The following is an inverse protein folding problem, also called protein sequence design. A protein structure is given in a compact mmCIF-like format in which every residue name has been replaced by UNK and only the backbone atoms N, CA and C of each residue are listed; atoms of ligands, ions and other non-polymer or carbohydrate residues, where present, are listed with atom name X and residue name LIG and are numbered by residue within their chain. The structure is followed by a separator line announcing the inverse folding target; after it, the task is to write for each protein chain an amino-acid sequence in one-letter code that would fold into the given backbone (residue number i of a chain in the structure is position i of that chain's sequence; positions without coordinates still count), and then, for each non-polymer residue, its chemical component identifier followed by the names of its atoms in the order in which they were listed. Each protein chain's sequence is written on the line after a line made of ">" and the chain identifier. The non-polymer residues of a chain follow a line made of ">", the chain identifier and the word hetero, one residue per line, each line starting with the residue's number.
data_IF_270218267717
#
_entry.id   IF_270218267717
#
_cell.length_a   1.000
_cell.length_b   1.000
_cell.length_c   1.000
_cell.angle_alpha   90.00
_cell.angle_beta   90.00
_cell.angle_gamma   90.00
#
_symmetry.space_group_name_H-M   'P 1'
#
loop_
_entity.id
_entity.type
_entity.pdbx_description
1 polymer ?
#
# COMPACT_ATOMS: atom_id res chain seq x y z
N UNK A 1 -29.53 -69.08 49.09
CA UNK A 1 -28.57 -67.90 48.96
C UNK A 1 -27.75 -68.00 47.86
N UNK A 2 -27.88 -66.82 47.11
CA UNK A 2 -26.86 -65.95 46.86
C UNK A 2 -25.37 -66.15 47.29
N UNK A 3 -24.65 -66.16 45.94
CA UNK A 3 -24.14 -64.67 44.94
C UNK A 3 -23.16 -64.64 43.96
N UNK A 4 -23.80 -64.44 42.95
CA UNK A 4 -22.86 -63.37 41.85
C UNK A 4 -21.64 -63.98 40.74
N UNK A 5 -22.10 -64.07 40.02
CA UNK A 5 -21.68 -63.86 38.39
C UNK A 5 -21.37 -62.73 38.21
N UNK A 6 -19.67 -62.35 38.28
CA UNK A 6 -19.72 -61.26 37.83
C UNK A 6 -18.84 -61.25 36.34
N UNK A 7 -19.91 -60.92 34.85
CA UNK A 7 -19.89 -60.71 33.92
C UNK A 7 -18.80 -59.33 33.55
N UNK A 8 -17.53 -59.37 33.49
CA UNK A 8 -16.57 -58.43 32.98
C UNK A 8 -16.73 -57.45 31.41
N UNK A 9 -17.92 -57.07 30.90
CA UNK A 9 -18.28 -56.17 30.00
C UNK A 9 -16.80 -55.20 29.53
N UNK A 10 -16.17 -55.84 28.74
CA UNK A 10 -14.96 -54.73 28.04
C UNK A 10 -15.62 -53.93 27.10
N UNK A 11 -15.58 -52.69 27.12
CA UNK A 11 -16.41 -51.58 26.66
C UNK A 11 -15.18 -51.30 25.91
N UNK A 12 -15.07 -51.66 24.61
CA UNK A 12 -14.18 -50.63 23.90
C UNK A 12 -14.58 -49.31 23.46
N UNK A 13 -14.17 -48.30 24.06
CA UNK A 13 -14.58 -47.26 23.47
C UNK A 13 -13.77 -46.64 22.48
N UNK A 14 -14.11 -46.73 21.24
CA UNK A 14 -13.94 -46.11 19.92
C UNK A 14 -13.73 -44.57 20.60
N UNK A 15 -12.69 -44.16 20.56
CA UNK A 15 -12.03 -42.56 20.34
C UNK A 15 -12.28 -42.39 18.88
N UNK A 16 -13.52 -41.94 18.76
CA UNK A 16 -13.20 -41.63 16.66
C UNK A 16 -12.66 -39.90 17.32
N UNK A 17 -11.03 -39.95 16.97
CA UNK A 17 -10.12 -39.22 17.10
C UNK A 17 -10.99 -38.02 15.90
N UNK A 18 -11.62 -37.33 16.04
CA UNK A 18 -12.13 -36.03 14.95
C UNK A 18 -11.06 -35.30 15.02
N UNK A 19 -10.27 -35.76 14.17
CA UNK A 19 -9.02 -34.55 13.76
C UNK A 19 -9.73 -33.80 13.12
N UNK A 20 -10.35 -32.52 13.53
CA UNK A 20 -10.67 -31.51 13.04
C UNK A 20 -9.72 -31.12 12.24
N UNK A 21 -9.20 -31.38 10.92
CA UNK A 21 -8.54 -30.86 10.12
C UNK A 21 -9.22 -29.15 10.19
N UNK A 22 -8.10 -28.35 10.57
CA UNK A 22 -7.99 -27.08 10.57
C UNK A 22 -7.76 -26.87 9.10
N UNK A 23 -9.05 -26.27 8.33
CA UNK A 23 -9.00 -26.10 6.96
C UNK A 23 -7.99 -25.46 6.55
N UNK A 24 -6.42 -25.92 5.80
CA UNK A 24 -5.51 -25.28 5.60
C UNK A 24 -5.86 -23.77 5.09
N UNK A 25 -5.31 -22.77 5.69
CA UNK A 25 -6.09 -21.46 4.97
C UNK A 25 -5.46 -21.73 3.56
N UNK A 26 -6.18 -21.03 2.64
CA UNK A 26 -5.75 -21.37 0.93
C UNK A 26 -5.03 -19.66 0.69
N UNK A 27 -3.11 -20.62 -0.04
CA UNK A 27 -2.53 -19.29 -0.15
C UNK A 27 -2.00 -19.58 -1.15
N UNK A 28 -3.00 -18.88 -2.52
CA UNK A 28 -2.37 -19.34 -3.81
C UNK A 28 -1.36 -19.00 -4.56
N UNK A 29 -1.05 -20.35 -5.67
CA UNK A 29 0.56 -20.01 -5.64
C UNK A 29 1.03 -18.46 -6.88
N UNK A 30 1.13 -18.10 -7.02
CA UNK A 30 1.95 -16.37 -8.03
C UNK A 30 0.90 -17.51 -9.45
N UNK A 31 0.49 -16.53 -9.91
CA UNK A 31 -0.64 -16.44 -11.24
C UNK A 31 -1.55 -17.57 -11.12
N UNK A 32 -1.44 -18.39 -10.37
CA UNK A 32 -2.67 -19.60 -10.22
C UNK A 32 -4.06 -19.87 -9.00
N UNK A 33 -4.00 -18.76 -8.89
CA UNK A 33 -5.72 -18.22 -8.02
C UNK A 33 -6.81 -18.75 -8.42
N UNK A 34 -7.48 -19.70 -7.48
CA UNK A 34 -8.76 -20.54 -7.70
C UNK A 34 -9.71 -19.24 -7.59
N UNK A 35 -10.74 -19.53 -8.53
CA UNK A 35 -11.84 -18.94 -8.12
C UNK A 35 -12.71 -20.03 -7.87
N UNK A 36 -13.84 -19.08 -6.64
CA UNK A 36 -15.04 -19.69 -6.47
C UNK A 36 -16.47 -19.41 -6.54
N UNK A 37 -17.23 -19.74 -6.36
CA UNK A 37 -18.73 -18.93 -6.30
C UNK A 37 -19.14 -18.44 -5.03
N UNK A 38 -19.40 -17.12 -4.94
CA UNK A 38 -19.65 -16.49 -3.73
C UNK A 38 -20.50 -16.53 -2.66
N UNK A 39 -21.15 -18.16 -3.13
CA UNK A 39 -21.97 -19.09 -1.51
C UNK A 39 -20.71 -20.24 -1.43
N UNK A 40 -19.50 -20.74 -1.84
CA UNK A 40 -18.78 -22.03 -1.44
C UNK A 40 -17.72 -21.05 -0.33
N UNK A 41 -18.09 -19.52 -0.17
CA UNK A 41 -16.92 -19.09 0.55
C UNK A 41 -17.59 -17.92 1.14
N UNK A 42 -18.84 -18.01 1.62
CA UNK A 42 -20.05 -17.69 2.81
C UNK A 42 -20.33 -16.37 2.31
N UNK A 43 -20.38 -16.06 1.00
CA UNK A 43 -20.60 -14.31 0.73
C UNK A 43 -22.19 -14.51 -0.34
N UNK A 44 -23.61 -13.47 -0.20
CA UNK A 44 -24.40 -13.93 -0.73
C UNK A 44 -23.96 -13.35 -2.13
N UNK A 45 -24.51 -14.46 -3.20
CA UNK A 45 -24.00 -14.18 -4.41
C UNK A 45 -25.02 -12.91 -5.12
N UNK A 46 -25.78 -12.29 -4.95
CA UNK A 46 -26.89 -11.31 -5.44
C UNK A 46 -26.42 -10.10 -4.62
N UNK A 47 -26.13 -9.77 -3.47
CA UNK A 47 -25.24 -8.70 -2.77
C UNK A 47 -24.20 -8.28 -3.77
N UNK A 48 -23.23 -9.47 -3.88
CA UNK A 48 -21.94 -9.08 -4.53
C UNK A 48 -22.05 -9.06 -5.99
N UNK A 49 -23.43 -9.32 -6.93
CA UNK A 49 -23.56 -8.75 -7.93
C UNK A 49 -24.33 -7.73 -8.52
N UNK A 50 -25.01 -7.09 -7.38
CA UNK A 50 -25.71 -5.67 -7.25
C UNK A 50 -24.19 -4.70 -6.92
N UNK A 51 -23.42 -4.96 -6.17
CA UNK A 51 -22.18 -4.26 -6.09
C UNK A 51 -21.59 -4.28 -7.27
N UNK A 52 -21.40 -5.13 -7.73
CA UNK A 52 -20.49 -4.89 -9.16
C UNK A 52 -21.23 -4.09 -10.19
N UNK A 53 -22.26 -4.49 -10.14
CA UNK A 53 -23.23 -3.61 -11.18
C UNK A 53 -23.24 -2.30 -10.80
N UNK A 54 -23.19 -1.78 -9.63
CA UNK A 54 -23.13 -0.11 -9.38
C UNK A 54 -21.48 0.21 -9.77
N UNK A 55 -20.76 -0.69 -9.35
CA UNK A 55 -19.36 -0.17 -9.84
C UNK A 55 -19.15 -0.16 -11.19
N UNK A 56 -19.60 -0.84 -11.87
CA UNK A 56 -19.53 -1.06 -13.59
C UNK A 56 -20.48 0.51 -13.92
N UNK A 57 -21.77 0.27 -13.28
CA UNK A 57 -22.70 1.80 -14.15
C UNK A 57 -22.09 3.24 -13.56
N UNK A 58 -20.83 3.11 -12.41
CA UNK A 58 -20.54 4.63 -11.83
C UNK A 58 -18.75 4.61 -12.01
N UNK A 59 -18.48 4.22 -13.88
CA UNK A 59 -17.44 4.88 -14.02
C UNK A 59 -17.25 6.47 -13.65
N UNK A 60 -15.92 6.88 -13.62
CA UNK A 60 -15.48 8.21 -13.62
C UNK A 60 -15.52 8.92 -14.57
N UNK A 61 -16.21 10.42 -14.66
CA UNK A 61 -16.33 11.23 -15.64
C UNK A 61 -15.22 11.70 -16.33
N UNK A 62 -13.59 10.93 -15.07
CA UNK A 62 -12.21 12.10 -16.14
C UNK A 62 -12.15 11.35 -17.26
N UNK A 63 -11.51 12.30 -18.27
CA UNK A 63 -10.67 11.93 -19.32
C UNK A 63 -10.30 10.79 -19.70
N UNK A 64 -10.31 9.95 -20.51
CA UNK A 64 -9.77 8.66 -21.04
C UNK A 64 -8.10 9.15 -20.98
N UNK A 65 -8.04 10.27 -21.25
CA UNK A 65 -6.37 10.52 -22.12
C UNK A 65 -5.37 10.82 -21.23
N UNK A 66 -5.43 11.90 -19.65
CA UNK A 66 -5.36 12.53 -18.60
C UNK A 66 -5.24 13.94 -18.99
N UNK A 67 -5.80 14.28 -20.34
CA UNK A 67 -5.76 15.70 -20.26
C UNK A 67 -6.46 16.87 -19.87
N UNK A 68 -6.67 16.40 -18.51
CA UNK A 68 -7.02 17.31 -17.37
C UNK A 68 -5.80 17.34 -16.50
N UNK A 69 -4.93 16.40 -16.35
CA UNK A 69 -3.70 16.03 -15.18
C UNK A 69 -3.08 17.13 -14.92
N UNK A 70 -2.90 17.94 -16.04
CA UNK A 70 -1.39 18.93 -15.83
C UNK A 70 -2.73 20.21 -15.10
N UNK A 71 -4.16 20.68 -15.42
CA UNK A 71 -4.84 21.49 -14.76
C UNK A 71 -5.23 21.09 -13.18
N UNK A 72 -5.22 19.66 -13.19
CA UNK A 72 -5.71 19.09 -11.65
C UNK A 72 -4.09 19.53 -10.70
N UNK A 73 -3.30 19.11 -11.41
CA UNK A 73 -2.21 18.68 -10.35
C UNK A 73 -1.03 19.01 -10.91
N UNK A 74 -0.96 20.22 -11.75
CA UNK A 74 -0.12 20.97 -11.95
C UNK A 74 0.71 20.17 -13.30
N UNK A 75 2.13 20.51 -13.38
CA UNK A 75 3.04 19.95 -14.65
C UNK A 75 3.62 18.80 -14.04
N UNK A 76 3.38 17.87 -15.15
CA UNK A 76 3.76 16.34 -14.83
C UNK A 76 5.56 16.43 -14.78
N UNK A 77 6.41 15.72 -13.61
CA UNK A 77 7.57 15.14 -13.72
C UNK A 77 7.61 13.90 -13.94
N UNK A 78 6.79 13.20 -14.14
CA UNK A 78 6.96 11.65 -15.15
C UNK A 78 6.11 11.28 -16.18
N UNK A 79 5.70 9.81 -16.58
CA UNK A 79 4.99 9.47 -17.61
C UNK A 79 4.08 9.34 -17.87
N UNK A 80 3.15 9.65 -18.10
CA UNK A 80 1.58 9.37 -18.12
C UNK A 80 0.87 8.58 -19.42
N UNK A 81 0.65 7.42 -19.08
CA UNK A 81 0.17 6.13 -19.83
C UNK A 81 -1.09 7.42 -21.10
N UNK A 82 -1.08 6.26 -22.45
CA UNK A 82 -2.17 7.36 -23.35
C UNK A 82 -3.40 7.21 -22.90
N UNK A 83 -3.73 6.44 -22.21
CA UNK A 83 -5.22 6.26 -21.74
C UNK A 83 -5.30 5.36 -19.91
N UNK A 84 -5.93 5.97 -19.29
CA UNK A 84 -6.36 5.00 -18.28
C UNK A 84 -7.23 3.97 -18.14
N UNK A 85 -7.37 3.14 -17.53
CA UNK A 85 -8.35 2.08 -17.51
C UNK A 85 -9.75 2.16 -17.24
N UNK A 86 -10.21 1.34 -18.39
CA UNK A 86 -12.20 1.42 -17.76
C UNK A 86 -12.00 0.67 -16.11
N UNK A 87 -13.26 1.29 -15.33
CA UNK A 87 -13.45 0.31 -14.31
C UNK A 87 -13.28 -0.42 -13.90
N UNK A 88 -13.23 -1.56 -13.25
CA UNK A 88 -12.19 -2.74 -13.08
C UNK A 88 -11.70 -2.91 -11.98
N UNK A 89 -12.15 -3.97 -11.48
CA UNK A 89 -12.21 -5.02 -9.86
C UNK A 89 -11.70 -6.48 -9.55
N UNK A 90 -11.34 -6.57 -8.37
CA UNK A 90 -10.75 -7.59 -8.52
C UNK A 90 -11.60 -8.11 -6.45
N UNK A 91 -12.69 -8.78 -6.55
CA UNK A 91 -12.68 -9.46 -5.01
C UNK A 91 -12.60 -10.40 -4.31
N UNK A 92 -11.82 -10.32 -3.40
CA UNK A 92 -11.09 -11.84 -2.66
C UNK A 92 -11.52 -12.33 -1.51
N UNK A 93 -11.88 -13.44 -1.20
CA UNK A 93 -12.22 -14.01 -0.15
C UNK A 93 -11.55 -15.18 0.80
N UNK A 94 -10.92 -15.19 1.66
CA UNK A 94 -9.62 -16.43 2.22
C UNK A 94 -9.24 -16.91 1.15
N UNK A 95 -8.25 -16.35 0.33
CA UNK A 95 -7.48 -16.47 -0.70
C UNK A 95 -7.66 -16.69 -2.00
N UNK A 96 -9.41 -16.62 -2.17
CA UNK A 96 -9.81 -17.23 -3.53
C UNK A 96 -10.29 -15.85 -4.43
N UNK A 97 -10.51 -15.97 -5.84
CA UNK A 97 -11.22 -14.95 -6.66
C UNK A 97 -12.23 -15.14 -6.31
N UNK A 98 -13.64 -14.38 -6.28
CA UNK A 98 -14.81 -14.69 -5.85
C UNK A 98 -15.52 -13.93 -6.91
N UNK A 99 -14.98 -12.92 -7.71
CA UNK A 99 -15.71 -12.05 -8.63
C UNK A 99 -14.38 -10.85 -9.06
N UNK A 100 -14.45 -10.99 -10.41
CA UNK A 100 -13.34 -10.37 -11.51
C UNK A 100 -14.49 -9.62 -12.62
N UNK A 101 -13.63 -8.62 -12.07
CA UNK A 101 -14.89 -7.39 -13.98
C UNK A 101 -13.78 -6.24 -14.10
N UNK A 102 -13.66 -6.13 -15.26
CA UNK A 102 -13.04 -5.41 -16.47
C UNK A 102 -11.30 -6.15 -16.54
N UNK A 103 -10.74 -5.13 -17.02
CA UNK A 103 -9.48 -5.53 -17.70
C UNK A 103 -8.47 -5.51 -16.10
N UNK A 104 -8.44 -6.19 -15.44
CA UNK A 104 -7.68 -6.77 -14.48
C UNK A 104 -6.36 -7.31 -14.10
N UNK A 105 -5.82 -7.78 -15.46
CA UNK A 105 -4.39 -8.09 -15.54
C UNK A 105 -3.53 -7.12 -16.46
N UNK A 106 -4.02 -5.87 -16.48
CA UNK A 106 -3.60 -4.64 -17.50
C UNK A 106 -2.65 -3.90 -16.38
N UNK A 107 -1.15 -3.72 -16.35
CA UNK A 107 -0.79 -2.77 -15.89
C UNK A 107 -0.67 -1.07 -16.36
N UNK A 108 -1.16 -0.41 -14.91
CA UNK A 108 -2.12 0.80 -14.60
C UNK A 108 -0.92 1.69 -13.63
N UNK A 109 -0.40 2.97 -13.17
CA UNK A 109 0.11 3.58 -12.47
C UNK A 109 -0.92 3.39 -11.33
N UNK A 110 -0.60 2.90 -10.18
CA UNK A 110 -0.96 3.00 -8.55
C UNK A 110 -0.87 4.21 -8.37
N UNK A 111 -0.59 5.43 -8.48
CA UNK A 111 -0.15 6.47 -7.99
C UNK A 111 0.32 6.57 -6.77
N UNK A 112 -0.62 6.76 -5.65
CA UNK A 112 -0.84 7.32 -4.40
C UNK A 112 -0.62 5.80 -3.20
N UNK A 113 -0.73 4.49 -4.41
CA UNK A 113 -0.61 3.39 -3.69
C UNK A 113 0.86 3.28 -2.88
N UNK A 114 1.36 3.96 -3.59
CA UNK A 114 3.11 3.88 -3.94
C UNK A 114 3.65 4.00 -2.37
N UNK A 115 2.37 4.98 -1.34
CA UNK A 115 2.60 5.48 -0.02
C UNK A 115 2.51 4.09 0.98
N UNK A 116 1.63 3.19 0.89
CA UNK A 116 1.72 1.82 1.14
C UNK A 116 2.83 0.88 0.69
N UNK A 117 3.66 1.08 -0.18
CA UNK A 117 4.87 -0.06 -0.63
C UNK A 117 6.07 1.03 0.39
N UNK A 118 5.86 2.58 0.34
CA UNK A 118 7.20 3.07 1.59
C UNK A 118 6.97 2.77 3.05
N UNK A 119 5.62 2.69 2.76
CA UNK A 119 5.23 2.16 4.63
C UNK A 119 5.96 1.00 5.29
N UNK A 120 5.76 -0.30 3.87
CA UNK A 120 6.00 -1.37 3.92
C UNK A 120 7.42 -2.00 4.43
N UNK A 121 8.18 -0.81 3.42
CA UNK A 121 10.12 -0.69 3.08
C UNK A 121 10.29 0.24 4.07
N UNK A 122 9.82 1.08 5.12
CA UNK A 122 9.72 1.62 5.84
C UNK A 122 10.19 0.33 7.37
N UNK A 123 9.06 -0.12 7.41
CA UNK A 123 9.01 -1.63 8.75
C UNK A 123 10.11 -2.26 8.30
N UNK A 124 10.70 -2.65 6.76
CA UNK A 124 11.36 -3.52 6.53
C UNK A 124 13.06 -3.16 6.86
N UNK A 125 12.91 -1.43 6.89
CA UNK A 125 14.43 -0.66 7.22
C UNK A 125 14.11 -0.98 8.95
N UNK A 126 12.90 -1.08 9.49
CA UNK A 126 12.95 -1.04 11.04
C UNK A 126 13.49 -2.57 11.62
N UNK A 127 12.75 -3.33 10.48
CA UNK A 127 12.97 -5.04 11.33
C UNK A 127 14.97 -5.23 10.79
N UNK A 128 15.20 -4.18 10.23
CA UNK A 128 16.96 -4.09 9.83
C UNK A 128 17.84 -3.18 10.54
N UNK A 129 17.29 -2.88 11.73
CA UNK A 129 17.75 -1.77 12.64
C UNK A 129 18.79 -0.82 11.88
N UNK A 130 17.94 -0.86 10.58
CA UNK A 130 18.52 0.93 9.74
C UNK A 130 18.38 2.27 10.67
N UNK A 131 17.04 1.60 11.30
CA UNK A 131 16.69 3.14 12.34
C UNK A 131 15.79 1.71 13.15
N UNK A 132 15.70 2.42 14.56
CA UNK A 132 15.23 1.51 15.68
C UNK A 132 13.99 2.04 16.82
N UNK A 133 13.85 3.35 16.18
CA UNK A 133 12.39 3.98 16.88
C UNK A 133 12.04 5.03 16.13
N UNK A 134 10.57 5.18 15.68
CA UNK A 134 9.89 5.37 14.75
C UNK A 134 9.53 6.83 15.39
N UNK A 135 9.85 7.50 16.67
CA UNK A 135 10.14 8.82 17.54
C UNK A 135 11.32 9.28 17.29
N UNK A 136 12.45 8.53 16.80
CA UNK A 136 13.77 9.42 16.57
C UNK A 136 13.68 10.05 15.59
N UNK A 137 14.32 11.15 15.32
CA UNK A 137 13.97 12.59 14.23
C UNK A 137 15.33 11.48 13.48
N UNK A 138 14.52 11.70 12.00
CA UNK A 138 14.93 11.32 10.70
C UNK A 138 16.64 11.32 10.34
N UNK A 139 17.24 13.07 11.02
CA UNK A 139 18.56 12.96 11.06
C UNK A 139 19.00 13.22 11.98
N UNK A 140 18.81 12.18 12.31
CA UNK A 140 19.78 11.13 13.27
C UNK A 140 20.57 10.10 12.48
N UNK A 141 19.61 9.65 11.83
CA UNK A 141 19.98 8.76 10.54
C UNK A 141 20.69 8.93 8.95
N UNK A 142 20.05 9.84 8.67
CA UNK A 142 20.42 10.59 7.22
C UNK A 142 20.77 11.66 7.29
N UNK A 143 22.12 11.90 6.65
CA UNK A 143 22.72 12.98 6.97
C UNK A 143 23.42 13.91 5.83
N UNK A 144 21.87 13.70 4.99
CA UNK A 144 21.87 14.37 3.56
C UNK A 144 21.73 16.28 3.42
N UNK A 145 22.09 16.81 4.68
CA UNK A 145 21.03 18.23 4.91
C UNK A 145 19.69 18.26 5.09
N UNK A 146 18.97 17.36 4.71
CA UNK A 146 17.46 17.62 4.12
C UNK A 146 16.74 17.71 6.04
N UNK A 147 17.32 17.39 7.15
CA UNK A 147 17.09 17.49 8.31
C UNK A 147 18.13 18.54 8.87
N UNK A 148 18.72 19.89 8.61
CA UNK A 148 19.54 20.47 9.57
C UNK A 148 18.76 21.43 9.71
N UNK A 149 17.54 22.03 9.07
CA UNK A 149 16.99 23.46 9.38
C UNK A 149 16.35 23.54 10.99
N UNK A 150 16.58 24.71 11.80
CA UNK A 150 15.54 24.14 12.83
C UNK A 150 14.14 23.65 12.99
N UNK A 151 13.23 24.04 11.62
CA UNK A 151 12.05 23.41 11.47
C UNK A 151 12.04 21.64 11.20
N UNK A 152 13.16 21.27 10.30
CA UNK A 152 13.23 19.82 10.10
C UNK A 152 13.42 19.33 11.07
N UNK A 153 14.78 20.02 11.97
CA UNK A 153 15.54 18.75 12.69
C UNK A 153 14.35 17.52 14.18
N UNK A 154 13.44 18.50 14.08
CA UNK A 154 12.73 17.49 15.12
C UNK A 154 11.46 16.62 14.65
N UNK A 155 11.41 16.48 13.19
CA UNK A 155 10.88 15.29 12.33
C UNK A 155 11.57 14.03 12.22
N UNK A 156 10.22 13.15 13.08
CA UNK A 156 10.63 11.52 13.17
C UNK A 156 9.82 10.86 12.16
N UNK A 157 10.04 9.63 11.90
CA UNK A 157 9.93 8.80 10.96
C UNK A 157 8.42 8.75 11.03
N UNK A 158 8.02 8.87 12.52
CA UNK A 158 6.80 8.73 12.56
C UNK A 158 6.07 9.86 11.99
N UNK A 159 6.28 10.74 11.99
CA UNK A 159 5.81 12.20 11.30
C UNK A 159 5.44 11.91 10.24
N UNK A 160 6.80 11.53 9.47
CA UNK A 160 6.39 11.28 8.28
C UNK A 160 5.27 9.80 7.61
N UNK A 161 5.42 9.14 8.55
CA UNK A 161 4.60 7.72 8.73
C UNK A 161 3.08 7.99 8.33
N UNK A 162 2.90 9.44 9.14
CA UNK A 162 1.59 10.04 9.53
C UNK A 162 1.13 11.09 8.59
N UNK A 163 2.31 11.99 7.67
CA UNK A 163 2.08 12.82 7.27
C UNK A 163 1.48 14.09 7.79
N UNK A 164 2.24 14.54 9.19
CA UNK A 164 2.74 15.45 10.36
C UNK A 164 3.98 16.31 10.29
N UNK A 165 4.59 15.92 9.40
CA UNK A 165 5.83 16.43 9.43
C UNK A 165 6.45 17.76 9.24
N UNK A 166 5.08 18.77 8.88
CA UNK A 166 5.77 20.30 8.66
C UNK A 166 6.87 20.50 8.22
N UNK A 167 7.38 19.24 7.05
CA UNK A 167 8.86 19.68 6.81
C UNK A 167 9.00 20.61 5.27
N UNK A 168 10.03 21.48 5.46
CA UNK A 168 10.38 22.48 4.64
C UNK A 168 10.96 22.63 3.76
N UNK A 169 11.36 22.66 2.48
CA UNK A 169 12.04 22.30 1.43
C UNK A 169 11.83 22.21 -0.19
N UNK A 170 12.75 21.75 -0.95
CA UNK A 170 12.08 21.64 -2.38
C UNK A 170 13.31 20.15 -2.47
N UNK A 171 12.38 19.49 -3.11
CA UNK A 171 12.73 18.31 -3.66
C UNK A 171 12.34 18.14 -5.48
N UNK A 172 13.68 17.97 -6.30
CA UNK A 172 12.95 17.75 -7.80
C UNK A 172 11.86 18.93 -8.41
N UNK A 173 12.76 20.12 -7.57
CA UNK A 173 11.87 21.50 -8.31
C UNK A 173 10.14 21.58 -8.14
N UNK A 174 10.23 20.79 -6.98
CA UNK A 174 8.84 20.76 -6.24
C UNK A 174 8.78 21.68 -4.56
N UNK A 175 8.58 22.65 -4.41
CA UNK A 175 8.35 23.02 -2.77
C UNK A 175 7.44 22.09 -2.13
N UNK A 176 7.48 21.87 -1.15
CA UNK A 176 6.81 21.35 0.08
C UNK A 176 5.51 22.29 0.10
N UNK A 177 5.44 23.22 0.29
CA UNK A 177 4.34 24.47 0.57
C UNK A 177 2.97 24.31 -0.70
N UNK A 178 3.44 23.85 -2.02
CA UNK A 178 2.34 23.51 -2.96
C UNK A 178 1.46 25.20 -3.13
N UNK A 179 2.79 26.19 -3.17
CA UNK A 179 2.11 27.45 -3.63
C UNK A 179 2.81 27.74 -5.61
N UNK A 180 1.94 27.71 -6.62
CA UNK A 180 2.32 27.90 -7.80
C UNK A 180 1.35 27.07 -8.22
N UNK A 181 0.62 27.55 -9.27
CA UNK A 181 -0.68 26.54 -10.12
C UNK A 181 0.24 26.14 -11.62
N UNK A 182 1.43 26.42 -11.66
CA UNK A 182 2.06 25.83 -12.62
C UNK A 182 2.80 24.53 -12.18
N UNK A 183 2.71 24.69 -10.90
CA UNK A 183 3.65 23.11 -10.59
C UNK A 183 2.55 22.81 -9.79
N UNK A 184 1.36 23.02 -9.47
CA UNK A 184 0.62 22.00 -8.78
C UNK A 184 -1.26 22.02 -8.94
N UNK A 185 -1.38 22.94 -9.97
CA UNK A 185 -2.55 23.27 -10.64
C UNK A 185 -3.46 23.70 -9.34
N UNK A 186 -4.90 23.02 -9.87
CA UNK A 186 -5.85 23.29 -8.73
C UNK A 186 -5.49 22.82 -7.78
N UNK A 187 -4.16 21.53 -7.13
CA UNK A 187 -4.02 21.46 -5.62
C UNK A 187 -3.10 22.49 -5.40
N UNK A 188 -2.97 23.74 -5.95
CA UNK A 188 -2.13 24.90 -5.19
C UNK A 188 -2.55 25.15 -4.11
N UNK A 189 -2.20 25.90 -3.22
CA UNK A 189 -2.70 26.34 -1.67
C UNK A 189 -2.23 27.74 -1.26
N UNK A 190 -2.68 28.62 -0.68
CA UNK A 190 -2.67 29.61 0.16
C UNK A 190 -1.48 29.53 0.92
N UNK A 191 0.26 30.63 1.15
CA UNK A 191 1.08 30.84 2.16
C UNK A 191 0.53 30.35 3.62
N UNK A 192 0.87 29.66 4.71
CA UNK A 192 0.64 29.27 5.63
C UNK A 192 1.98 29.22 6.55
N UNK A 193 2.29 29.50 8.02
CA UNK A 193 3.17 29.61 8.75
C UNK A 193 3.48 27.67 9.25
N UNK A 194 4.18 27.76 8.73
CA UNK A 194 4.43 25.64 9.57
C UNK A 194 4.36 26.08 10.97
N UNK A 195 3.82 24.88 11.60
CA UNK A 195 3.89 24.69 13.14
C UNK A 195 5.18 23.28 13.50
N UNK A 196 5.04 23.48 14.70
CA UNK A 196 5.70 22.47 15.12
C UNK A 196 5.74 20.95 14.05
N UNK A 197 6.52 19.94 13.88
CA UNK A 197 5.85 18.28 13.66
C UNK A 197 5.49 17.58 14.06
N UNK A 198 4.28 17.05 13.73
CA UNK A 198 2.88 16.61 14.60
C UNK A 198 2.06 17.54 15.05
N UNK A 199 2.19 18.32 15.01
CA UNK A 199 1.23 19.59 15.11
C UNK A 199 0.87 19.63 13.95
N UNK A 200 0.32 19.24 12.37
CA UNK A 200 -0.30 19.28 11.47
C UNK A 200 -0.61 18.39 10.82
N UNK A 201 -1.65 17.61 10.15
CA UNK A 201 -1.45 16.53 9.04
C UNK A 201 -1.87 17.34 8.08
N UNK A 202 -0.79 17.02 6.97
CA UNK A 202 -1.17 17.89 5.52
C UNK A 202 -0.59 16.36 4.57
N UNK A 203 -2.06 15.84 3.83
CA UNK A 203 -1.49 15.04 2.76
C UNK A 203 -0.53 15.91 1.51
N UNK A 204 0.83 15.62 1.12
CA UNK A 204 1.80 16.36 0.75
C UNK A 204 3.02 15.35 0.29
N UNK A 205 2.68 15.28 -1.21
CA UNK A 205 3.39 14.25 -2.47
C UNK A 205 4.88 14.58 -2.13
N UNK A 206 5.34 15.96 -1.81
CA UNK A 206 6.87 16.68 -1.56
C UNK A 206 7.47 15.98 -0.28
N UNK A 207 6.49 15.92 0.50
CA UNK A 207 7.02 15.63 2.14
C UNK A 207 7.23 13.91 2.16
N UNK A 208 6.12 13.04 0.98
CA UNK A 208 6.61 11.52 0.73
C UNK A 208 7.97 11.46 -0.13
N UNK A 209 8.15 12.20 -0.87
CA UNK A 209 9.50 12.13 -1.87
C UNK A 209 10.11 12.31 -1.00
N UNK A 210 10.11 13.29 0.37
CA UNK A 210 11.82 13.21 1.49
C UNK A 210 11.70 12.19 1.82
N UNK A 211 10.73 11.19 2.48
CA UNK A 211 10.56 9.79 3.05
C UNK A 211 11.20 8.93 2.21
N UNK A 212 10.87 8.96 0.51
CA UNK A 212 11.52 8.11 -0.25
C UNK A 212 12.85 8.03 -0.40
N UNK A 213 13.05 9.11 -0.35
CA UNK A 213 14.66 9.75 -0.35
C UNK A 213 15.66 9.23 1.06
N UNK A 214 15.14 9.26 2.67
CA UNK A 214 15.36 8.90 3.38
C UNK A 214 15.08 7.89 3.58
N UNK A 215 14.64 6.98 2.67
CA UNK A 215 14.77 5.23 3.53
C UNK A 215 16.03 4.76 1.93
N UNK A 216 16.17 5.56 0.79
CA UNK A 216 16.61 5.21 -0.22
C UNK A 216 18.19 5.51 0.51
N UNK A 217 18.69 6.73 1.35
CA UNK A 217 19.96 7.03 2.02
C UNK A 217 20.09 5.71 3.23
N UNK A 218 19.16 4.90 3.87
CA UNK A 218 19.44 4.13 4.34
C UNK A 218 19.43 2.59 3.99
N UNK A 219 19.03 2.20 2.70
CA UNK A 219 19.02 1.13 1.98
C UNK A 219 20.11 1.64 1.09
N UNK A 220 20.56 2.55 0.78
CA UNK A 220 21.59 2.38 -0.04
C UNK A 220 21.61 2.22 -1.04
N UNK A 221 20.48 1.93 -1.68
CA UNK A 221 19.81 0.68 -2.69
C UNK A 221 18.73 1.64 -3.16
N UNK A 222 18.26 1.34 -4.46
CA UNK A 222 17.13 2.26 -5.31
C UNK A 222 15.78 1.17 -4.46
N UNK A 223 15.09 2.15 -4.28
CA UNK A 223 14.04 1.64 -3.43
C UNK A 223 12.70 0.47 -4.42
N UNK A 224 13.16 1.07 -5.99
CA UNK A 224 12.05 -0.48 -6.61
C UNK A 224 12.72 -1.75 -6.22
N UNK A 225 14.41 -1.71 -6.11
CA UNK A 225 14.56 -2.97 -6.04
C UNK A 225 14.23 -3.23 -5.03
N UNK A 226 14.49 -2.87 -3.71
CA UNK A 226 14.05 -3.28 -2.71
C UNK A 226 12.75 -3.62 -2.60
N UNK A 227 11.84 -3.12 -2.97
CA UNK A 227 10.30 -3.52 -3.28
C UNK A 227 10.05 -4.52 -4.28
N UNK A 228 10.94 -4.86 -5.16
CA UNK A 228 11.10 -6.50 -5.71
C UNK A 228 11.55 -7.58 -4.84
N UNK A 229 12.74 -7.10 -4.26
CA UNK A 229 13.79 -8.28 -3.58
C UNK A 229 13.23 -8.89 -2.51
N UNK A 230 12.75 -7.91 -2.20
CA UNK A 230 12.28 -7.97 -0.60
C UNK A 230 10.59 -8.21 -0.48
N UNK A 231 10.04 -7.82 -0.78
CA UNK A 231 8.38 -7.81 -0.76
C UNK A 231 7.69 -8.21 -1.93
N UNK A 232 8.11 -8.11 -3.57
CA UNK A 232 6.88 -8.39 -4.82
C UNK A 232 7.47 -10.28 -5.10
N UNK A 233 8.76 -10.48 -5.05
CA UNK A 233 9.51 -11.42 -5.56
C UNK A 233 9.37 -12.63 -4.29
N UNK A 234 8.83 -12.21 -3.08
CA UNK A 234 8.80 -13.46 -1.99
C UNK A 234 7.11 -13.68 -2.36
N UNK A 235 6.81 -12.73 -2.03
CA UNK A 235 5.27 -12.91 -1.81
C UNK A 235 4.55 -13.41 -3.69
N UNK A 236 5.27 -13.53 -4.56
CA UNK A 236 5.17 -14.12 -5.85
C UNK A 236 4.03 -13.11 -6.93
N UNK A 237 4.41 -11.76 -6.35
CA UNK A 237 3.41 -11.02 -7.00
C UNK A 237 4.18 -11.34 -9.13
N UNK A 238 3.18 -10.76 -9.67
CA UNK A 238 3.75 -10.24 -10.95
C UNK A 238 5.30 -9.56 -11.46
N UNK A 239 6.05 -10.00 -12.24
CA UNK A 239 7.30 -9.16 -12.70
C UNK A 239 7.25 -8.37 -14.12
N UNK A 240 5.57 -8.04 -14.05
CA UNK A 240 5.23 -7.21 -15.52
C UNK A 240 5.34 -5.49 -15.03
N UNK A 241 5.68 -5.16 -13.81
CA UNK A 241 5.13 -3.62 -12.86
C UNK A 241 7.01 -3.19 -13.38
N UNK A 242 6.94 -1.64 -13.43
CA UNK A 242 7.93 -1.25 -13.93
C UNK A 242 7.72 0.09 -13.03
N UNK A 243 9.03 0.54 -11.77
CA UNK A 243 8.76 2.09 -11.42
C UNK A 243 8.93 3.12 -12.13
N UNK A 244 8.74 4.53 -12.23
CA UNK A 244 8.59 5.13 -12.87
C UNK A 244 8.86 6.59 -12.23
N UNK A 245 9.84 7.15 -12.33
CA UNK A 245 10.01 8.11 -11.11
C UNK A 245 9.81 9.23 -11.93
N UNK A 246 10.43 10.55 -10.87
CA UNK A 246 10.36 11.67 -12.18
C UNK A 246 11.78 12.12 -12.91
N UNK A 247 11.00 12.67 -13.74
CA UNK A 247 12.78 12.69 -15.00
C UNK A 247 13.69 13.49 -14.55
N UNK A 248 13.91 14.43 -13.24
CA UNK A 248 14.51 14.84 -12.60
C UNK A 248 15.25 14.52 -10.99
N UNK A 249 14.96 13.50 -11.08
CA UNK A 249 15.11 12.38 -9.43
C UNK A 249 16.52 11.40 -9.68
#
# INVERSE_FOLDING_TARGET
>A
MKLFRTLLASVLVLTVSSSVLAQAQYYPPPGQWERKAPEEVGMDSTLLAEAIAFAEANETSKPMDFSDQERIFGQPLGPLPKRRAHTNGLVIRHGYIVAEFGETDRVDPTYSAAKSYLSTIAGLAYDRDLFTDVHHPVGQYVKDGGYDSSQNAQVTWQHHLQQTTEWEGVLWDRPSDFIGSVEFGSAERKPRDLQAPGAYYEYNDVRINRLALSLLRLFEKPLPIVLRDEIMDPIGASSSWPYHGYSNS
#
